data_IF_276856138747
#
_entry.id   IF_276856138747
#
_cell.length_a   1.000
_cell.length_b   1.000
_cell.length_c   1.000
_cell.angle_alpha   90.00
_cell.angle_beta   90.00
_cell.angle_gamma   90.00
#
_symmetry.space_group_name_H-M   'P 1'
#
loop_
_entity.id
_entity.type
_entity.pdbx_description
1 polymer ?
#
# COMPACT_ATOMS: atom_id res chain seq x y z
N UNK A 1 14.89 -6.71 20.62
CA UNK A 1 13.53 -7.64 20.37
C UNK A 1 12.57 -6.07 20.40
N UNK A 2 12.30 -5.71 21.50
CA UNK A 2 11.55 -4.29 21.55
C UNK A 2 11.24 -3.44 20.43
N UNK A 3 12.81 -3.11 20.20
CA UNK A 3 13.10 -1.89 19.42
C UNK A 3 12.84 -2.49 17.98
N UNK A 4 13.30 -3.56 17.74
CA UNK A 4 12.85 -4.38 16.55
C UNK A 4 10.99 -4.39 15.76
N UNK A 5 10.57 -4.42 17.05
CA UNK A 5 9.05 -4.74 16.97
C UNK A 5 8.59 -3.51 16.59
N UNK A 6 9.13 -2.27 17.79
CA UNK A 6 9.22 -0.82 17.73
C UNK A 6 9.01 -0.51 15.86
N UNK A 7 9.57 -0.27 15.64
CA UNK A 7 10.09 -0.08 14.72
C UNK A 7 9.22 -0.80 13.35
N UNK A 8 8.89 -2.14 13.13
CA UNK A 8 8.43 -2.45 12.58
C UNK A 8 7.03 -2.12 12.42
N UNK A 9 6.66 -1.62 13.51
CA UNK A 9 4.85 -0.78 13.82
C UNK A 9 5.14 0.49 13.52
N UNK A 10 5.73 0.86 13.49
CA UNK A 10 5.84 2.59 12.93
C UNK A 10 6.13 2.88 11.44
N UNK A 11 7.30 1.40 11.03
CA UNK A 11 7.04 1.19 9.67
C UNK A 11 5.47 0.85 8.84
N UNK A 12 4.88 0.67 9.83
CA UNK A 12 3.53 -0.03 9.36
C UNK A 12 2.60 1.47 9.21
N UNK A 13 2.70 2.32 10.47
CA UNK A 13 1.93 3.11 10.29
C UNK A 13 2.19 4.29 9.15
N UNK A 14 3.74 4.38 8.82
CA UNK A 14 3.82 5.57 8.12
C UNK A 14 3.01 4.80 6.87
N UNK A 15 3.58 3.57 5.99
CA UNK A 15 2.90 2.94 5.04
C UNK A 15 1.55 3.35 4.94
N UNK A 16 0.61 2.72 6.40
CA UNK A 16 -0.78 3.39 6.28
C UNK A 16 -0.87 4.67 5.97
N UNK A 17 -0.15 5.54 6.27
CA UNK A 17 -0.11 7.25 6.05
C UNK A 17 -0.30 7.70 4.42
N UNK A 18 0.89 6.54 3.91
CA UNK A 18 1.36 6.99 2.73
C UNK A 18 -0.43 6.10 2.07
N UNK A 19 -0.83 5.26 2.23
CA UNK A 19 -1.78 4.88 1.71
C UNK A 19 -3.29 5.97 1.48
N UNK A 20 -3.24 6.20 3.08
CA UNK A 20 -4.56 7.31 3.51
C UNK A 20 -4.22 8.39 2.61
N UNK A 21 -3.14 9.19 2.57
CA UNK A 21 -2.87 10.44 1.56
C UNK A 21 -2.98 10.38 0.34
N UNK A 22 -2.49 8.84 -0.25
CA UNK A 22 -2.94 8.32 -1.69
C UNK A 22 -4.37 8.20 -1.88
N UNK A 23 -5.78 7.50 -0.96
CA UNK A 23 -6.80 7.68 -1.33
C UNK A 23 -7.58 8.98 -1.07
N UNK A 24 -7.04 9.69 -0.31
CA UNK A 24 -6.90 11.59 0.14
C UNK A 24 -7.15 12.09 -1.35
N UNK A 25 -5.88 12.30 -1.92
CA UNK A 25 -5.61 12.39 -3.31
C UNK A 25 -6.63 12.09 -4.43
N UNK A 26 -6.89 10.80 -4.58
CA UNK A 26 -7.57 10.56 -5.37
C UNK A 26 -9.38 10.81 -5.25
N UNK A 27 -9.64 11.36 -4.00
CA UNK A 27 -11.22 11.52 -3.50
C UNK A 27 -11.20 12.92 -4.10
N UNK A 28 -10.07 14.01 -3.69
CA UNK A 28 -10.20 15.14 -3.70
C UNK A 28 -9.66 15.85 -5.15
N UNK A 29 -8.37 15.51 -5.41
CA UNK A 29 -8.45 16.08 -6.55
C UNK A 29 -9.04 16.03 -7.96
N UNK A 30 -10.28 16.48 -8.39
CA UNK A 30 -10.64 16.20 -9.99
C UNK A 30 -9.99 16.70 -11.47
N UNK A 31 -8.73 17.21 -11.18
CA UNK A 31 -8.08 17.40 -12.38
C UNK A 31 -6.60 15.99 -12.60
N UNK A 32 -7.53 15.18 -13.39
CA UNK A 32 -6.27 13.96 -13.84
C UNK A 32 -4.82 14.31 -13.65
N UNK A 33 -4.30 15.18 -14.40
CA UNK A 33 -3.08 15.35 -14.94
C UNK A 33 -2.51 15.88 -13.80
N UNK A 34 -2.96 16.66 -12.64
CA UNK A 34 -2.58 16.96 -10.90
C UNK A 34 -2.20 15.33 -10.51
N UNK A 35 -3.51 14.65 -10.53
CA UNK A 35 -3.44 13.66 -9.58
C UNK A 35 -2.57 12.24 -10.37
N UNK A 36 -1.96 12.60 -11.21
CA UNK A 36 -1.64 11.61 -12.06
C UNK A 36 0.09 12.02 -11.71
N UNK A 37 0.25 12.80 -11.68
CA UNK A 37 1.72 13.15 -11.41
C UNK A 37 2.20 13.26 -10.35
N UNK A 38 1.44 13.32 -9.02
CA UNK A 38 1.40 13.13 -7.49
C UNK A 38 1.32 11.74 -7.01
N UNK A 39 0.37 11.09 -7.74
CA UNK A 39 0.34 9.41 -8.09
C UNK A 39 1.32 8.92 -8.67
N UNK A 40 2.25 9.13 -9.83
CA UNK A 40 3.12 8.70 -9.99
C UNK A 40 4.62 9.06 -9.38
N UNK A 41 4.87 9.89 -8.68
CA UNK A 41 5.58 10.53 -7.67
C UNK A 41 5.45 9.45 -6.25
N UNK A 42 4.08 9.63 -5.53
CA UNK A 42 3.94 8.48 -4.42
C UNK A 42 4.32 7.23 -4.45
N UNK A 43 4.24 7.02 -6.05
CA UNK A 43 4.47 5.43 -6.25
C UNK A 43 5.60 4.73 -5.73
N UNK A 44 7.09 5.68 -6.00
CA UNK A 44 8.24 4.60 -5.90
C UNK A 44 8.15 4.82 -3.98
N UNK A 45 7.67 6.13 -3.40
CA UNK A 45 7.76 5.95 -2.04
C UNK A 45 6.74 4.58 -1.22
N UNK A 46 5.75 4.89 -2.11
CA UNK A 46 4.61 3.44 -1.51
C UNK A 46 5.81 2.38 -1.59
N UNK A 47 6.34 1.92 -2.78
CA UNK A 47 6.75 0.71 -3.08
C UNK A 47 8.36 0.72 -1.95
N UNK A 48 9.01 1.68 -1.44
CA UNK A 48 9.92 1.97 -0.50
C UNK A 48 9.37 1.56 0.60
N UNK A 49 8.32 2.03 1.29
CA UNK A 49 8.09 1.79 2.44
C UNK A 49 6.97 0.33 2.70
N UNK A 50 6.91 -0.15 1.75
CA UNK A 50 6.10 -1.43 1.62
C UNK A 50 7.33 -2.51 1.53
N UNK A 51 8.80 -1.92 1.17
CA UNK A 51 9.92 -2.69 1.44
C UNK A 51 10.29 -2.62 2.65
N UNK A 52 10.27 -1.26 3.12
CA UNK A 52 10.59 -1.35 4.63
C UNK A 52 9.78 -2.16 5.74
N UNK A 53 8.80 -2.18 5.65
CA UNK A 53 7.97 -2.78 6.02
C UNK A 53 7.96 -4.72 5.67
N UNK A 54 8.62 -4.95 4.65
CA UNK A 54 8.49 -6.74 4.31
C UNK A 54 10.23 -6.68 5.15
N UNK A 55 11.01 -5.82 5.12
CA UNK A 55 12.33 -5.92 5.24
C UNK A 55 12.51 -6.03 7.52
N UNK A 56 11.97 -5.13 7.86
CA UNK A 56 11.64 -4.56 9.30
C UNK A 56 10.92 -5.67 9.60
N UNK A 57 10.13 -6.66 8.88
CA UNK A 57 8.90 -7.55 9.32
C UNK A 57 9.59 -9.00 9.35
N UNK A 58 10.57 -9.04 8.11
CA UNK A 58 11.21 -10.04 7.98
C UNK A 58 12.30 -10.52 9.44
N UNK A 59 12.92 -9.02 9.88
CA UNK A 59 14.00 -9.27 10.86
C UNK A 59 13.41 -9.82 11.93
N UNK A 60 11.81 -9.22 12.60
CA UNK A 60 10.70 -9.74 13.18
C UNK A 60 10.86 -11.04 13.44
N UNK A 61 10.39 -11.65 12.07
CA UNK A 61 10.09 -12.98 12.03
C UNK A 61 11.32 -14.53 12.34
N UNK A 62 12.27 -13.60 12.10
CA UNK A 62 13.57 -13.80 12.36
C UNK A 62 14.47 -14.42 13.71
N UNK A 63 14.35 -13.03 14.34
CA UNK A 63 14.37 -12.99 15.71
C UNK A 63 13.49 -13.72 16.90
N UNK A 64 12.22 -14.23 16.32
CA UNK A 64 11.27 -14.65 17.19
C UNK A 64 11.29 -15.95 17.17
N UNK A 65 12.67 -16.72 16.38
CA UNK A 65 12.89 -18.22 16.39
C UNK A 65 11.38 -18.90 16.01
N UNK A 66 10.04 -18.57 15.56
CA UNK A 66 9.05 -19.28 15.74
C UNK A 66 7.88 -18.31 14.63
N UNK A 67 7.87 -19.38 13.22
CA UNK A 67 7.26 -18.89 12.54
C UNK A 67 5.63 -19.13 12.71
N UNK A 68 5.08 -18.06 12.83
CA UNK A 68 3.75 -18.08 13.15
C UNK A 68 2.34 -18.05 12.03
N UNK A 69 1.67 -18.27 12.35
CA UNK A 69 0.11 -18.22 11.40
C UNK A 69 0.06 -16.68 10.50
N UNK A 70 0.29 -15.67 11.70
CA UNK A 70 0.26 -14.00 11.24
C UNK A 70 1.68 -13.82 10.64
N UNK A 71 3.06 -14.72 10.48
CA UNK A 71 3.61 -13.87 9.66
C UNK A 71 3.64 -14.65 8.14
N UNK A 72 2.54 -16.05 8.21
CA UNK A 72 2.67 -16.82 6.89
C UNK A 72 1.78 -15.84 6.35
N UNK A 73 0.64 -15.27 6.76
CA UNK A 73 -0.20 -14.11 5.99
C UNK A 73 0.54 -13.13 5.73
N UNK A 74 0.58 -12.15 6.37
CA UNK A 74 1.40 -11.21 6.12
C UNK A 74 2.48 -11.05 5.02
N UNK A 75 3.68 -12.17 4.32
CA UNK A 75 4.17 -12.40 3.08
C UNK A 75 3.01 -11.83 1.97
N UNK A 76 2.29 -13.05 1.67
CA UNK A 76 1.32 -12.82 0.51
C UNK A 76 0.47 -11.61 0.49
N UNK A 77 0.15 -10.95 1.83
CA UNK A 77 -0.42 -9.91 1.45
C UNK A 77 0.59 -8.85 1.03
N UNK A 78 2.00 -8.56 1.22
CA UNK A 78 2.73 -7.51 1.35
C UNK A 78 2.92 -7.74 -0.77
N UNK A 79 2.94 -8.88 -0.92
CA UNK A 79 3.03 -8.95 -2.48
C UNK A 79 1.99 -8.81 -3.24
N UNK A 80 0.53 -9.16 -2.69
CA UNK A 80 -0.14 -8.60 -2.97
C UNK A 80 -0.33 -7.39 -3.09
N UNK A 81 -0.16 -6.15 -2.35
CA UNK A 81 -0.05 -4.69 -1.90
C UNK A 81 0.61 -4.12 -2.80
N UNK A 82 2.06 -4.70 -3.24
CA UNK A 82 3.05 -4.74 -4.32
C UNK A 82 2.20 -4.67 -5.58
N UNK A 83 1.66 -5.91 -6.16
CA UNK A 83 1.17 -6.03 -7.41
C UNK A 83 -0.17 -5.21 -7.45
N UNK A 84 -0.99 -5.12 -6.80
CA UNK A 84 -1.96 -4.26 -6.99
C UNK A 84 -1.85 -2.63 -7.25
N UNK A 85 -0.60 -2.17 -6.33
CA UNK A 85 0.07 -0.71 -6.75
C UNK A 85 0.94 -0.50 -8.41
N UNK A 86 1.12 -1.82 -8.63
CA UNK A 86 2.03 -1.67 -9.91
C UNK A 86 0.74 -1.81 -10.75
N UNK A 87 0.01 -2.33 -10.53
CA UNK A 87 -1.62 -2.80 -11.89
C UNK A 87 -1.71 -1.38 -12.10
N UNK A 88 -2.49 -1.05 -10.99
CA UNK A 88 -2.63 0.93 -11.06
C UNK A 88 -1.81 2.49 -11.52
N UNK A 89 -0.27 1.69 -11.17
CA UNK A 89 0.71 2.61 -12.09
C UNK A 89 0.54 2.07 -13.41
N UNK A 90 0.48 1.10 -14.00
CA UNK A 90 1.00 0.22 -15.14
C UNK A 90 -1.07 0.91 -15.85
N UNK A 91 -2.14 1.17 -15.82
CA UNK A 91 -3.08 1.79 -15.58
C UNK A 91 -3.53 3.25 -16.23
N UNK A 92 -2.52 3.89 -15.20
CA UNK A 92 -2.53 5.45 -15.48
C UNK A 92 -1.63 5.86 -16.67
N UNK A 93 -0.59 5.10 -17.07
CA UNK A 93 0.52 5.37 -17.74
C UNK A 93 0.13 5.60 -19.58
N UNK A 94 -1.07 4.50 -19.76
CA UNK A 94 -1.68 4.66 -20.69
C UNK A 94 -2.72 5.81 -21.00
N UNK A 95 -3.42 6.09 -20.04
CA UNK A 95 -4.49 7.08 -20.17
C UNK A 95 -4.01 8.66 -20.92
N UNK A 96 -4.40 8.97 -22.29
CA UNK A 96 -3.99 10.40 -22.69
C UNK A 96 -4.86 11.63 -22.18
N UNK A 97 -4.80 12.77 -22.02
CA UNK A 97 -5.18 14.24 -21.82
C UNK A 97 -6.23 14.40 -22.75
N UNK A 98 -6.75 13.53 -23.75
CA UNK A 98 -8.47 13.84 -24.51
C UNK A 98 -8.55 12.25 -24.14
N UNK A 99 -8.46 11.30 -23.02
CA UNK A 99 -9.25 10.34 -23.03
C UNK A 99 -10.15 10.56 -21.63
N UNK A 100 -10.97 11.09 -21.98
CA UNK A 100 -11.76 11.41 -20.28
C UNK A 100 -12.78 10.58 -19.87
N UNK A 101 -12.94 9.55 -20.74
CA UNK A 101 -13.85 8.40 -20.51
C UNK A 101 -12.72 7.42 -19.38
N UNK A 102 -11.48 7.04 -19.85
CA UNK A 102 -10.33 6.31 -19.01
C UNK A 102 -10.28 7.21 -18.12
N UNK A 103 -9.89 8.55 -17.96
CA UNK A 103 -9.65 9.31 -16.78
C UNK A 103 -10.61 9.03 -15.74
N UNK A 104 -12.22 8.90 -15.78
CA UNK A 104 -13.32 8.43 -15.23
C UNK A 104 -13.19 7.13 -14.35
N UNK A 105 -12.97 6.29 -15.23
CA UNK A 105 -12.41 4.60 -14.95
C UNK A 105 -11.66 4.40 -14.24
N UNK A 106 -10.40 5.97 -14.40
CA UNK A 106 -9.27 5.46 -13.65
C UNK A 106 -9.61 5.90 -12.02
N UNK A 107 -10.20 7.38 -11.85
CA UNK A 107 -11.07 7.42 -10.24
C UNK A 107 -11.14 6.53 -9.95
N UNK A 108 -12.32 5.68 -10.04
CA UNK A 108 -13.14 4.58 -9.48
C UNK A 108 -12.09 3.56 -9.25
N UNK A 109 -11.18 3.33 -10.34
CA UNK A 109 -10.28 2.31 -10.15
C UNK A 109 -9.48 2.49 -9.05
N UNK A 110 -8.76 3.43 -8.75
CA UNK A 110 -7.65 3.88 -8.31
C UNK A 110 -8.13 4.15 -6.76
N UNK A 111 -9.68 4.73 -6.86
CA UNK A 111 -10.23 4.49 -5.26
C UNK A 111 -10.34 3.27 -4.79
N UNK A 112 -10.90 2.44 -5.53
CA UNK A 112 -11.34 0.74 -5.11
C UNK A 112 -9.64 -0.41 -4.86
N UNK A 113 -8.90 0.47 -5.49
CA UNK A 113 -7.46 0.16 -5.29
C UNK A 113 -7.05 0.51 -3.87
N UNK A 114 -6.90 1.61 -3.92
CA UNK A 114 -6.52 2.11 -2.26
C UNK A 114 -7.26 1.87 -1.06
N UNK A 115 -8.86 1.51 -1.26
CA UNK A 115 -9.58 1.10 -0.07
C UNK A 115 -9.02 -0.36 0.26
N UNK A 116 -9.00 -1.05 -0.53
CA UNK A 116 -8.75 -2.34 -0.71
C UNK A 116 -7.15 -2.96 0.14
N UNK A 117 -6.57 -1.85 -0.47
CA UNK A 117 -4.85 -1.94 0.56
C UNK A 117 -4.99 -1.51 2.14
N UNK A 118 -6.10 -0.40 1.86
CA UNK A 118 -5.83 -0.20 3.62
C UNK A 118 -6.85 -1.44 4.23
N UNK A 119 -7.91 -1.86 3.46
CA UNK A 119 -8.59 -2.86 4.67
C UNK A 119 -7.84 -4.43 4.29
N UNK A 120 -6.79 -4.80 3.58
CA UNK A 120 -5.84 -5.95 4.06
C UNK A 120 -5.47 -5.45 5.16
N UNK A 121 -4.36 -4.40 4.92
CA UNK A 121 -3.21 -3.98 6.46
C UNK A 121 -4.17 -3.68 7.65
N UNK A 122 -5.29 -3.34 7.78
CA UNK A 122 -6.47 -3.34 9.01
C UNK A 122 -6.52 -4.47 9.53
N UNK A 123 -7.05 -5.26 8.20
CA UNK A 123 -7.48 -7.01 8.47
C UNK A 123 -6.22 -7.67 9.20
N UNK A 124 -5.41 -7.54 8.77
CA UNK A 124 -4.11 -7.93 8.96
C UNK A 124 -3.63 -7.60 10.67
N UNK A 125 -3.60 -6.35 10.69
CA UNK A 125 -3.69 -5.58 12.16
C UNK A 125 -4.41 -6.21 13.38
N UNK A 126 -5.64 -6.70 12.76
CA UNK A 126 -7.03 -7.17 13.47
C UNK A 126 -6.71 -8.75 13.72
N UNK A 127 -6.16 -9.60 12.21
CA UNK A 127 -5.86 -10.57 12.66
C UNK A 127 -4.62 -10.56 13.70
N UNK A 128 -3.70 -9.88 13.72
CA UNK A 128 -2.49 -10.33 14.53
C UNK A 128 -2.61 -9.73 16.26
N UNK A 129 -3.79 -9.39 16.41
CA UNK A 129 -4.16 -9.09 17.86
C UNK A 129 -4.98 -10.14 18.09
N UNK A 130 -5.27 -11.15 17.15
CA UNK A 130 -6.19 -12.08 18.01
C UNK A 130 -5.61 -13.17 18.51
N UNK A 131 -4.25 -13.80 17.21
CA UNK A 131 -3.27 -14.95 16.97
C UNK A 131 -2.14 -14.34 17.91
#
# INVERSE_FOLDING_TARGET
MQDAISTHIYAIYIFLAIMLFNLYSVVTKKDFISLAKRLKFMTPIYHLANAIVIYTGTIVAFYSHHFSFTIALMIPASIFLLVIEIKRYKKQRVIKVADIELQEEFFIYAKKVYTIEIAILVAIYIVSKVF
#
